data_IF_360970545522
#
_entry.id   IF_360970545522
#
_cell.length_a   1.000
_cell.length_b   1.000
_cell.length_c   1.000
_cell.angle_alpha   90.00
_cell.angle_beta   90.00
_cell.angle_gamma   90.00
#
_symmetry.space_group_name_H-M   'P 1'
#
loop_
_entity.id
_entity.type
_entity.pdbx_description
1 polymer ?
#
# COMPACT_ATOMS: atom_id res chain seq x y z
N UNK A 1 -16.80 12.67 -24.95
CA UNK A 1 -16.06 13.51 -23.52
C UNK A 1 -17.44 13.26 -22.83
N UNK A 2 -17.03 12.18 -21.39
CA UNK A 2 -18.79 12.85 -20.50
C UNK A 2 -18.58 13.64 -19.90
N UNK A 3 -20.14 14.43 -20.16
CA UNK A 3 -20.80 15.40 -19.43
C UNK A 3 -20.77 15.60 -18.47
N UNK A 4 -20.22 15.32 -17.07
CA UNK A 4 -20.43 15.85 -15.49
C UNK A 4 -20.77 17.38 -15.66
N UNK A 5 -22.29 16.39 -14.79
CA UNK A 5 -23.02 18.07 -14.27
C UNK A 5 -22.31 18.56 -13.29
N UNK A 6 -21.25 18.22 -12.66
CA UNK A 6 -20.74 18.52 -11.54
C UNK A 6 -19.01 18.87 -11.46
N UNK A 7 -19.02 19.39 -10.42
CA UNK A 7 -17.01 19.95 -10.77
C UNK A 7 -16.33 19.26 -9.91
N UNK A 8 -16.72 17.95 -9.33
CA UNK A 8 -16.31 17.09 -8.85
C UNK A 8 -15.14 15.96 -9.88
N UNK A 9 -13.98 15.67 -9.43
CA UNK A 9 -13.09 14.78 -10.28
C UNK A 9 -13.48 13.60 -10.22
N UNK A 10 -13.95 12.60 -11.08
CA UNK A 10 -13.69 11.56 -11.34
C UNK A 10 -12.63 10.64 -10.98
N UNK A 11 -11.88 9.72 -10.01
CA UNK A 11 -10.09 9.56 -10.04
C UNK A 11 -10.49 8.52 -11.21
N UNK A 12 -9.50 7.90 -12.11
CA UNK A 12 -9.36 7.04 -12.59
C UNK A 12 -8.56 5.76 -12.20
N UNK A 13 -9.03 4.28 -12.45
CA UNK A 13 -8.45 3.60 -11.43
C UNK A 13 -7.26 3.25 -11.09
N UNK A 14 -6.47 3.14 -10.05
CA UNK A 14 -5.13 3.42 -10.10
C UNK A 14 -4.56 2.25 -9.09
N UNK A 15 -3.46 1.61 -9.43
CA UNK A 15 -3.21 0.20 -8.83
C UNK A 15 -2.66 1.02 -7.69
N UNK A 16 -2.12 2.22 -7.21
CA UNK A 16 -1.10 2.71 -6.29
C UNK A 16 -1.61 2.36 -5.14
N UNK A 17 -2.95 2.70 -4.75
CA UNK A 17 -4.04 2.46 -3.37
C UNK A 17 -3.49 0.79 -2.92
N UNK A 18 -3.56 -0.44 -3.81
CA UNK A 18 -2.96 -1.82 -3.30
C UNK A 18 -1.81 -1.94 -3.19
N UNK A 19 -0.71 -1.32 -4.07
CA UNK A 19 0.55 -1.23 -3.92
C UNK A 19 1.13 -0.64 -2.70
N UNK A 20 0.41 0.37 -2.18
CA UNK A 20 0.39 0.81 -0.88
C UNK A 20 -0.14 0.11 0.76
N UNK A 21 -1.04 -0.44 0.10
CA UNK A 21 -1.77 -1.46 1.22
C UNK A 21 -0.86 -2.45 1.56
N UNK A 22 -0.09 -3.45 0.36
CA UNK A 22 1.06 -4.40 0.51
C UNK A 22 1.75 -4.06 1.04
N UNK A 23 2.83 -2.49 0.51
CA UNK A 23 4.00 -2.29 1.76
C UNK A 23 3.81 -2.02 3.10
N UNK A 24 2.36 -1.37 3.19
CA UNK A 24 1.93 -1.02 4.84
C UNK A 24 2.33 -2.53 5.50
N UNK A 25 1.51 -3.65 4.94
CA UNK A 25 1.54 -4.87 5.17
C UNK A 25 2.67 -6.14 5.70
N UNK A 26 3.67 -5.72 4.18
CA UNK A 26 5.10 -6.39 4.50
C UNK A 26 6.05 -5.84 5.70
N UNK A 27 5.77 -4.16 5.52
CA UNK A 27 6.45 -3.40 6.80
C UNK A 27 5.89 -3.58 8.26
N UNK A 28 4.92 -3.82 8.55
CA UNK A 28 4.35 -3.84 9.52
C UNK A 28 4.81 -5.57 10.48
N UNK A 29 4.75 -6.36 9.01
CA UNK A 29 4.82 -7.45 9.35
C UNK A 29 6.70 -8.00 9.73
N UNK A 30 6.89 -7.11 9.17
CA UNK A 30 8.44 -7.61 8.98
C UNK A 30 9.32 -6.85 10.09
N UNK A 31 8.78 -5.40 10.84
CA UNK A 31 9.36 -5.20 11.82
C UNK A 31 8.78 -6.31 13.00
N UNK A 32 7.62 -6.82 13.02
CA UNK A 32 7.12 -7.46 14.03
C UNK A 32 8.54 -8.79 14.51
N UNK A 33 7.98 -9.52 12.88
CA UNK A 33 9.71 -10.40 12.67
C UNK A 33 11.05 -10.08 13.03
N UNK A 34 11.18 -8.88 13.07
CA UNK A 34 12.28 -8.22 13.74
C UNK A 34 12.64 -8.06 14.79
N UNK A 35 11.49 -7.68 15.56
CA UNK A 35 11.92 -7.22 16.95
C UNK A 35 11.41 -8.76 17.87
N UNK A 36 10.68 -10.01 17.28
CA UNK A 36 10.12 -10.96 18.04
C UNK A 36 10.80 -12.13 17.63
N UNK A 37 11.83 -12.03 16.76
CA UNK A 37 12.51 -13.25 16.26
C UNK A 37 14.03 -12.84 15.57
N UNK A 38 14.30 -12.15 15.92
CA UNK A 38 15.65 -11.02 15.01
C UNK A 38 15.65 -11.43 13.93
N UNK A 39 14.76 -11.58 12.87
CA UNK A 39 14.58 -11.76 11.41
C UNK A 39 14.20 -10.65 10.86
N UNK A 40 15.20 -10.06 9.90
CA UNK A 40 14.53 -9.17 9.27
C UNK A 40 14.08 -9.62 7.40
N UNK A 41 14.00 -10.81 7.22
CA UNK A 41 14.17 -10.67 6.00
C UNK A 41 12.61 -10.09 5.36
N UNK A 42 11.97 -10.35 6.30
CA UNK A 42 10.22 -10.10 5.63
C UNK A 42 10.21 -8.77 5.64
N UNK A 43 10.90 -7.66 6.79
CA UNK A 43 11.46 -6.23 6.30
C UNK A 43 11.87 -5.66 5.07
N UNK A 44 13.14 -6.80 4.61
CA UNK A 44 13.61 -6.89 3.69
C UNK A 44 12.53 -6.34 2.79
N UNK A 45 11.78 -7.24 2.09
CA UNK A 45 11.09 -8.04 1.13
C UNK A 45 9.98 -6.48 0.84
N UNK A 46 9.89 -6.07 1.94
CA UNK A 46 8.60 -5.04 1.78
C UNK A 46 8.99 -3.44 1.20
#
# INVERSE_FOLDING_TARGET
MAHQAHSYHMVDPSPWPIFGATAALLTTSGLIMWFHYNSSHLLTLG
#
